data_IF_687162748394
#
_entry.id   IF_687162748394
#
_cell.length_a   1.000
_cell.length_b   1.000
_cell.length_c   1.000
_cell.angle_alpha   90.00
_cell.angle_beta   90.00
_cell.angle_gamma   90.00
#
_symmetry.space_group_name_H-M   'P 1'
#
loop_
_entity.id
_entity.type
_entity.pdbx_description
1 polymer ?
#
# COMPACT_ATOMS: atom_id res chain seq x y z
N UNK A 1 41.04 -48.13 11.85
CA UNK A 1 41.67 -47.32 11.11
C UNK A 1 41.29 -47.63 9.35
N UNK A 2 41.53 -48.75 8.79
CA UNK A 2 41.04 -49.09 7.64
C UNK A 2 39.78 -48.45 7.71
N UNK A 3 38.58 -48.63 8.24
CA UNK A 3 37.02 -48.44 8.28
C UNK A 3 36.46 -46.73 7.91
N UNK A 4 37.35 -46.19 9.03
CA UNK A 4 37.40 -44.96 8.81
C UNK A 4 38.15 -43.92 8.26
N UNK A 5 39.50 -44.68 7.56
CA UNK A 5 39.61 -43.70 6.44
C UNK A 5 39.24 -43.94 5.13
N UNK A 6 38.40 -45.21 5.07
CA UNK A 6 37.23 -45.14 3.82
C UNK A 6 35.95 -44.49 3.71
N UNK A 7 35.61 -44.16 5.25
CA UNK A 7 34.43 -43.49 5.28
C UNK A 7 34.93 -41.94 4.98
N UNK A 8 35.78 -41.25 5.24
CA UNK A 8 36.50 -40.05 5.29
C UNK A 8 36.60 -39.56 4.08
N UNK A 9 37.42 -40.69 3.02
CA UNK A 9 37.98 -40.37 1.58
C UNK A 9 36.80 -40.74 0.61
N UNK A 10 35.84 -41.37 0.99
CA UNK A 10 35.10 -41.87 -0.53
C UNK A 10 33.63 -41.74 -0.19
N UNK A 11 33.27 -41.61 1.30
CA UNK A 11 31.67 -41.78 1.28
C UNK A 11 31.29 -40.19 1.40
N UNK A 12 31.96 -39.36 2.72
CA UNK A 12 31.98 -37.84 2.79
C UNK A 12 31.69 -37.00 1.84
N UNK A 13 32.78 -37.06 0.51
CA UNK A 13 33.10 -36.33 -0.22
C UNK A 13 31.51 -37.00 -1.76
N UNK A 14 31.88 -38.23 -1.54
CA UNK A 14 30.61 -38.59 -2.49
C UNK A 14 28.79 -37.89 -2.06
N UNK A 15 29.29 -37.94 -0.61
CA UNK A 15 27.60 -37.27 -0.22
C UNK A 15 27.84 -35.65 -0.21
N UNK A 16 28.37 -34.90 -0.25
CA UNK A 16 29.13 -33.58 -0.51
C UNK A 16 28.80 -33.47 -1.97
N UNK A 17 29.22 -34.14 -2.83
CA UNK A 17 28.69 -33.37 -4.13
C UNK A 17 27.48 -34.04 -4.08
N UNK A 18 26.90 -34.74 -4.02
CA UNK A 18 25.56 -35.46 -4.19
C UNK A 18 24.67 -34.19 -3.58
N UNK A 19 24.83 -33.75 -2.64
CA UNK A 19 24.56 -32.48 -1.54
C UNK A 19 24.56 -31.32 -2.63
N UNK A 20 25.55 -31.09 -3.43
CA UNK A 20 26.12 -30.08 -3.96
C UNK A 20 25.42 -29.97 -5.40
N UNK A 21 25.03 -31.31 -6.15
CA UNK A 21 24.23 -30.94 -7.05
C UNK A 21 22.78 -31.08 -7.06
N UNK A 22 22.38 -31.92 -5.47
CA UNK A 22 21.07 -31.81 -5.50
C UNK A 22 20.61 -29.93 -5.23
N UNK A 23 21.60 -29.28 -4.41
CA UNK A 23 21.45 -27.92 -4.14
C UNK A 23 21.04 -27.04 -5.43
N UNK A 24 22.22 -27.33 -6.55
CA UNK A 24 22.41 -26.46 -7.44
C UNK A 24 20.81 -26.83 -8.35
N UNK A 25 20.71 -27.87 -8.57
CA UNK A 25 19.57 -28.74 -9.27
C UNK A 25 17.81 -28.36 -9.06
N UNK A 26 17.74 -27.72 -7.55
CA UNK A 26 16.73 -27.33 -6.70
C UNK A 26 16.84 -25.80 -6.93
N UNK A 27 17.87 -25.19 -6.38
CA UNK A 27 17.92 -23.67 -5.96
C UNK A 27 17.90 -23.00 -7.20
N UNK A 28 18.68 -22.96 -8.32
CA UNK A 28 18.82 -22.57 -9.70
C UNK A 28 17.03 -22.74 -10.36
N UNK A 29 16.76 -23.72 -10.31
CA UNK A 29 15.15 -23.83 -11.26
C UNK A 29 14.10 -22.89 -10.20
N UNK A 30 14.33 -23.09 -8.64
CA UNK A 30 13.03 -22.10 -7.81
C UNK A 30 13.79 -20.91 -8.20
N UNK A 31 14.54 -20.59 -8.12
CA UNK A 31 15.08 -19.12 -8.63
C UNK A 31 14.59 -18.57 -9.41
N UNK A 32 14.99 -19.35 -10.79
CA UNK A 32 14.42 -18.84 -12.05
C UNK A 32 12.53 -19.18 -11.93
N UNK A 33 12.16 -20.03 -11.60
CA UNK A 33 10.58 -19.82 -11.70
C UNK A 33 10.25 -18.71 -10.66
N UNK A 34 10.90 -18.30 -9.71
CA UNK A 34 10.80 -17.12 -8.54
C UNK A 34 10.99 -15.41 -9.44
N UNK A 35 12.40 -15.97 -10.01
CA UNK A 35 12.36 -14.48 -10.72
C UNK A 35 11.31 -14.55 -12.11
N UNK A 36 10.59 -15.68 -12.87
CA UNK A 36 9.69 -15.45 -14.08
C UNK A 36 8.57 -15.00 -13.20
N UNK A 37 8.11 -15.26 -12.48
CA UNK A 37 6.88 -15.10 -11.77
C UNK A 37 6.99 -13.43 -11.12
N UNK A 38 7.88 -13.38 -10.50
CA UNK A 38 8.24 -12.02 -10.08
C UNK A 38 7.81 -11.19 -11.18
N UNK A 39 9.21 -11.45 -12.27
CA UNK A 39 8.59 -10.56 -14.09
C UNK A 39 7.64 -10.30 -14.53
N UNK A 40 6.92 -11.44 -14.37
CA UNK A 40 5.09 -11.33 -14.88
C UNK A 40 4.36 -10.50 -13.73
N UNK A 41 4.81 -10.49 -12.93
CA UNK A 41 4.30 -9.26 -11.93
C UNK A 41 4.07 -8.21 -12.16
N UNK A 42 5.51 -8.30 -12.08
CA UNK A 42 5.67 -6.93 -12.66
C UNK A 42 5.40 -6.27 -13.59
N UNK A 43 5.53 -6.74 -14.73
CA UNK A 43 4.54 -6.64 -16.35
C UNK A 43 3.36 -6.53 -16.06
N UNK A 44 2.74 -7.22 -15.37
CA UNK A 44 0.85 -7.02 -15.08
C UNK A 44 0.78 -5.77 -14.36
N UNK A 45 1.81 -5.10 -13.35
CA UNK A 45 1.18 -4.13 -12.42
C UNK A 45 2.01 -2.92 -13.73
N UNK A 46 2.91 -3.03 -14.61
CA UNK A 46 3.16 -1.75 -15.64
C UNK A 46 1.85 -2.02 -16.48
N UNK A 47 1.29 -3.03 -16.68
CA UNK A 47 0.24 -3.46 -18.05
C UNK A 47 -1.22 -2.48 -17.54
N UNK A 48 -1.25 -2.51 -15.88
CA UNK A 48 -2.06 -1.75 -15.57
C UNK A 48 -1.81 -0.60 -15.62
N UNK A 49 -0.89 0.23 -14.82
CA UNK A 49 -0.70 1.39 -14.59
C UNK A 49 -0.70 1.80 -16.22
N UNK A 50 -0.65 1.44 -17.13
CA UNK A 50 -0.35 1.84 -18.40
C UNK A 50 -2.02 1.95 -19.20
N UNK A 51 -2.95 1.18 -18.89
CA UNK A 51 -4.03 1.30 -19.27
C UNK A 51 -5.12 2.02 -18.20
N UNK A 52 -4.52 1.88 -17.27
CA UNK A 52 -6.02 2.42 -16.26
C UNK A 52 -5.70 3.95 -15.43
N UNK A 53 -4.08 3.86 -16.16
CA UNK A 53 -3.44 5.14 -15.65
C UNK A 53 -2.30 5.33 -14.16
N UNK A 54 -2.06 6.78 -13.67
CA UNK A 54 -1.32 6.60 -12.27
C UNK A 54 -2.61 6.60 -11.16
N UNK A 55 -2.43 5.59 -10.46
CA UNK A 55 -3.12 5.54 -9.09
C UNK A 55 -2.32 6.07 -7.72
N UNK A 56 -2.92 7.39 -7.37
CA UNK A 56 -2.44 7.78 -6.65
C UNK A 56 -3.57 8.12 -5.10
N UNK A 57 -3.61 7.48 -4.27
CA UNK A 57 -4.38 7.62 -3.09
C UNK A 57 -3.54 8.56 -2.03
N UNK A 58 -4.59 9.49 -1.18
CA UNK A 58 -4.61 10.44 -0.23
C UNK A 58 -5.34 9.70 1.03
N UNK A 59 -4.32 9.72 2.32
CA UNK A 59 -4.83 8.95 3.57
C UNK A 59 -5.26 10.32 4.19
N UNK A 60 -6.79 10.27 4.56
CA UNK A 60 -7.35 11.41 5.36
C UNK A 60 -8.79 11.17 6.11
N UNK A 61 -8.39 10.29 6.63
CA UNK A 61 -9.54 10.08 7.62
C UNK A 61 -10.96 11.24 7.74
N UNK A 62 -10.64 12.39 8.18
CA UNK A 62 -11.62 13.29 8.56
C UNK A 62 -11.63 14.37 7.46
N UNK A 63 -12.07 14.56 6.42
CA UNK A 63 -11.97 15.09 5.25
C UNK A 63 -13.16 16.40 5.63
N UNK A 64 -13.94 16.45 6.01
CA UNK A 64 -14.91 17.75 6.28
C UNK A 64 -14.99 18.04 7.28
N UNK A 65 -14.03 18.25 8.09
CA UNK A 65 -13.74 19.09 9.25
C UNK A 65 -13.77 20.69 9.01
N UNK A 66 -13.11 21.20 7.94
CA UNK A 66 -13.31 22.46 6.89
C UNK A 66 -12.17 23.12 7.62
N UNK A 67 -10.42 22.35 8.12
CA UNK A 67 -9.44 22.76 8.82
C UNK A 67 -8.78 22.98 7.45
N UNK A 68 -7.75 23.79 7.93
CA UNK A 68 -6.67 24.55 7.41
C UNK A 68 -5.71 23.52 6.20
N UNK A 69 -5.31 22.20 6.89
CA UNK A 69 -4.48 21.51 6.80
C UNK A 69 -5.29 20.57 5.95
N UNK A 70 -6.81 20.67 5.57
CA UNK A 70 -7.59 19.79 4.64
C UNK A 70 -7.97 20.78 3.16
N UNK A 71 -7.60 22.14 3.39
CA UNK A 71 -7.20 23.16 2.23
C UNK A 71 -5.59 22.57 1.41
N UNK A 72 -4.70 22.40 2.03
CA UNK A 72 -3.16 21.85 1.49
C UNK A 72 -3.96 20.51 0.76
N UNK A 73 -4.37 19.58 0.95
CA UNK A 73 -4.52 18.20 0.66
C UNK A 73 -5.72 18.52 -0.69
N UNK A 74 -6.47 19.54 -0.70
CA UNK A 74 -7.23 19.40 -1.58
C UNK A 74 -6.63 20.48 -2.47
N UNK A 75 -5.69 21.23 -2.41
CA UNK A 75 -5.01 22.35 -3.73
C UNK A 75 -3.68 21.14 -4.39
N UNK A 76 -3.28 20.06 -3.35
CA UNK A 76 -2.45 19.35 -3.87
C UNK A 76 -3.10 18.19 -4.60
N UNK A 77 -4.07 17.76 -4.53
CA UNK A 77 -5.48 16.96 -5.26
C UNK A 77 -5.01 17.29 -6.53
N UNK A 78 -6.28 19.13 -6.57
CA UNK A 78 -5.94 19.45 -7.71
C UNK A 78 -5.02 20.05 -8.54
N UNK A 79 -3.45 20.05 -8.03
CA UNK A 79 -2.22 20.16 -8.72
C UNK A 79 -1.70 18.76 -9.42
N UNK A 80 -2.43 18.24 -8.79
CA UNK A 80 -1.98 16.91 -9.16
C UNK A 80 -3.06 16.24 -10.99
N UNK A 81 -4.34 16.57 -10.26
CA UNK A 81 -4.96 15.93 -11.54
C UNK A 81 -4.52 17.38 -13.08
N UNK A 82 -4.47 18.75 -12.76
CA UNK A 82 -4.01 19.50 -13.92
C UNK A 82 -2.66 19.30 -14.29
N UNK A 83 -1.92 18.52 -13.87
CA UNK A 83 -0.45 18.02 -14.05
C UNK A 83 -0.79 16.88 -14.75
N UNK A 84 -1.56 15.37 -14.15
CA UNK A 84 -1.40 14.35 -14.71
C UNK A 84 -3.11 13.77 -15.20
N UNK A 85 -3.57 13.93 -16.45
CA UNK A 85 -5.26 14.46 -15.94
C UNK A 85 -5.77 12.91 -16.05
N UNK A 86 -4.57 11.53 -16.46
CA UNK A 86 -5.15 10.14 -16.48
C UNK A 86 -4.71 9.43 -15.08
N UNK A 87 -4.70 10.45 -14.32
CA UNK A 87 -4.84 9.60 -12.61
C UNK A 87 -5.87 9.81 -12.43
N UNK A 88 -5.80 8.29 -11.51
CA UNK A 88 -7.64 8.08 -10.69
C UNK A 88 -7.03 8.72 -9.15
N UNK A 89 -7.32 9.49 -8.28
CA UNK A 89 -7.23 9.89 -7.41
C UNK A 89 -8.29 8.59 -6.14
N UNK A 90 -7.84 8.58 -5.32
CA UNK A 90 -8.39 7.76 -4.23
C UNK A 90 -8.03 8.01 -2.69
N UNK A 91 -9.37 8.84 -2.35
CA UNK A 91 -9.32 9.50 -1.24
C UNK A 91 -9.76 8.28 0.51
N UNK A 92 -8.85 7.81 1.24
CA UNK A 92 -9.49 6.66 2.41
C UNK A 92 -9.80 8.50 3.32
N UNK A 93 -11.20 7.75 3.70
CA UNK A 93 -12.06 8.59 4.68
C UNK A 93 -12.68 7.59 5.41
N UNK A 94 -13.24 7.87 6.42
CA UNK A 94 -13.68 7.49 7.41
C UNK A 94 -15.64 7.85 7.56
N UNK A 95 -15.77 9.17 6.48
CA UNK A 95 -17.04 9.74 6.82
C UNK A 95 -17.83 8.89 5.85
N UNK A 96 -19.24 8.98 6.90
CA UNK A 96 -20.56 8.88 6.09
C UNK A 96 -20.94 9.51 5.03
N UNK A 97 -20.67 10.90 4.68
CA UNK A 97 -20.90 11.58 3.56
C UNK A 97 -20.78 11.44 2.48
N UNK A 98 -21.34 11.68 1.23
CA UNK A 98 -21.42 11.44 -0.15
C UNK A 98 -20.15 12.71 -0.41
N UNK A 99 -19.34 11.78 -1.91
CA UNK A 99 -18.60 12.29 -2.06
C UNK A 99 -18.55 13.86 -2.67
N UNK A 100 -20.24 13.67 -4.02
CA UNK A 100 -20.73 14.83 -4.00
C UNK A 100 -20.88 16.18 -2.64
N UNK A 101 -21.39 15.89 -1.82
CA UNK A 101 -21.33 16.75 -0.83
C UNK A 101 -20.08 17.42 -0.21
N UNK A 102 -18.92 16.86 -0.14
CA UNK A 102 -17.89 16.50 0.38
C UNK A 102 -16.85 17.33 -0.46
N UNK A 103 -16.82 17.65 -2.08
CA UNK A 103 -17.08 18.74 -3.00
C UNK A 103 -17.27 19.83 -2.93
N UNK A 104 -18.77 19.77 -2.66
CA UNK A 104 -19.44 21.05 -2.64
C UNK A 104 -19.10 21.83 -1.81
N UNK A 105 -18.56 21.29 -0.69
CA UNK A 105 -18.25 21.80 0.54
C UNK A 105 -17.06 22.19 0.73
N UNK A 106 -15.92 21.68 -0.33
CA UNK A 106 -14.85 22.30 -0.89
C UNK A 106 -14.53 23.31 -1.24
N UNK A 107 -15.33 23.42 -2.41
CA UNK A 107 -16.01 23.97 -3.23
C UNK A 107 -16.25 25.41 -2.54
N UNK A 108 -17.19 25.71 -1.77
CA UNK A 108 -17.52 26.48 -0.86
C UNK A 108 -16.45 26.94 -0.22
N UNK A 109 -15.58 26.22 0.42
CA UNK A 109 -14.82 26.83 2.00
C UNK A 109 -13.22 27.35 0.91
N UNK A 110 -12.86 26.64 0.06
CA UNK A 110 -11.64 26.70 -0.32
C UNK A 110 -11.71 27.15 -1.82
N UNK A 111 -12.62 27.07 -2.46
CA UNK A 111 -12.46 27.66 -3.69
C UNK A 111 -11.60 26.78 -4.80
N UNK A 112 -11.62 25.70 -4.67
CA UNK A 112 -11.31 24.78 -5.27
C UNK A 112 -12.06 23.68 -6.17
N UNK A 113 -12.07 23.89 -7.52
CA UNK A 113 -12.94 23.29 -8.18
C UNK A 113 -12.08 21.88 -8.24
N UNK A 114 -12.72 20.58 -8.29
CA UNK A 114 -12.94 19.17 -8.40
C UNK A 114 -14.13 18.62 -9.18
N UNK A 115 -13.39 17.88 -10.48
CA UNK A 115 -14.37 17.20 -11.27
C UNK A 115 -14.33 16.03 -10.10
N UNK A 116 -15.74 15.13 -10.29
CA UNK A 116 -15.82 13.97 -9.33
C UNK A 116 -15.29 12.64 -10.16
N UNK A 117 -14.97 12.91 -11.35
CA UNK A 117 -15.12 12.05 -12.40
C UNK A 117 -13.80 11.25 -11.77
N UNK A 118 -12.64 11.38 -11.47
CA UNK A 118 -11.16 11.23 -11.27
C UNK A 118 -11.25 10.86 -9.67
N UNK A 119 -12.35 11.28 -9.04
CA UNK A 119 -12.26 11.07 -7.58
C UNK A 119 -12.73 9.87 -7.14
N UNK A 120 -11.86 8.99 -6.55
CA UNK A 120 -12.49 8.12 -5.55
C UNK A 120 -12.35 7.82 -4.29
N UNK A 121 -13.50 7.95 -3.42
CA UNK A 121 -13.78 7.64 -2.18
C UNK A 121 -13.92 6.57 -1.58
N UNK A 122 -12.75 5.77 -0.37
CA UNK A 122 -12.64 4.60 0.23
C UNK A 122 -13.13 4.78 1.29
N UNK A 123 -14.30 4.15 1.67
CA UNK A 123 -14.64 4.10 2.82
C UNK A 123 -13.96 3.12 3.65
N UNK A 124 -13.20 3.41 5.02
CA UNK A 124 -12.58 2.58 5.91
C UNK A 124 -13.44 2.47 7.13
N UNK A 125 -13.59 1.02 7.50
CA UNK A 125 -14.27 0.50 8.73
C UNK A 125 -13.66 0.94 9.70
N UNK A 126 -12.36 1.48 9.83
CA UNK A 126 -11.54 1.39 11.23
C UNK A 126 -11.55 2.54 12.01
N UNK A 127 -13.11 3.56 12.05
CA UNK A 127 -13.00 4.53 12.44
C UNK A 127 -13.03 4.62 13.91
N UNK A 128 -13.50 3.69 14.71
CA UNK A 128 -13.04 3.06 15.77
C UNK A 128 -12.10 2.94 16.62
N UNK A 129 -10.52 2.56 15.87
CA UNK A 129 -9.73 2.03 16.40
C UNK A 129 -9.47 3.30 16.03
N UNK A 130 -9.15 4.78 15.69
CA UNK A 130 -8.52 5.69 16.18
C UNK A 130 -9.03 6.26 17.00
N UNK A 131 -9.82 6.34 17.50
CA UNK A 131 -11.04 7.41 18.41
C UNK A 131 -10.12 6.86 19.70
N UNK A 132 -9.72 7.98 20.47
CA UNK A 132 -8.75 8.10 21.46
C UNK A 132 -9.47 7.88 22.69
N UNK A 133 -11.20 8.21 22.91
CA UNK A 133 -12.28 8.12 23.75
C UNK A 133 -11.77 6.36 23.88
N UNK A 134 -11.79 5.02 23.28
CA UNK A 134 -11.59 3.98 23.22
C UNK A 134 -10.67 3.84 24.56
N UNK A 135 -9.45 4.65 24.51
CA UNK A 135 -8.06 4.28 25.21
C UNK A 135 -8.06 4.96 26.20
N UNK A 136 -8.36 4.38 27.77
CA UNK A 136 -8.22 5.16 29.00
C UNK A 136 -6.69 5.44 29.94
N UNK A 137 -6.34 4.27 29.35
CA UNK A 137 -4.44 4.41 29.55
C UNK A 137 -4.01 3.90 28.21
N UNK A 138 -2.99 4.31 28.04
CA UNK A 138 -1.52 4.16 26.95
C UNK A 138 -1.93 4.89 25.67
N UNK A 139 -2.83 6.35 26.02
CA UNK A 139 -3.71 6.24 24.78
C UNK A 139 -2.73 6.62 23.44
N UNK A 140 -0.93 7.29 23.55
CA UNK A 140 -0.32 7.37 22.75
C UNK A 140 0.27 5.61 22.30
N UNK A 141 0.31 4.73 22.52
CA UNK A 141 0.88 3.71 22.39
C UNK A 141 -0.51 3.20 21.30
N UNK A 142 -1.56 2.81 22.21
CA UNK A 142 -2.91 2.24 21.33
C UNK A 142 -3.30 3.17 19.99
N UNK A 143 -3.01 4.29 20.17
CA UNK A 143 -3.06 5.24 18.64
C UNK A 143 -2.22 4.91 17.67
N UNK A 144 -0.98 4.59 17.76
CA UNK A 144 -0.03 3.96 17.30
C UNK A 144 -0.40 3.09 16.61
N UNK A 145 -1.14 1.80 17.18
CA UNK A 145 -1.10 0.72 16.94
C UNK A 145 -2.33 1.06 16.36
N UNK A 146 -3.45 1.96 16.21
CA UNK A 146 -4.39 1.78 15.76
C UNK A 146 -4.45 2.48 14.55
N UNK A 147 -3.53 3.56 14.16
CA UNK A 147 -3.17 3.36 12.67
C UNK A 147 -2.93 2.51 12.12
N UNK A 148 -2.05 1.74 12.21
CA UNK A 148 -0.88 0.68 11.72
C UNK A 148 -2.23 -0.28 10.97
N UNK A 149 -3.18 -0.98 12.02
CA UNK A 149 -4.14 -1.34 11.84
C UNK A 149 -4.92 -1.07 10.52
N UNK A 150 -5.56 0.58 10.93
CA UNK A 150 -6.49 1.14 9.68
C UNK A 150 -5.56 1.65 8.17
N UNK A 151 -4.32 1.72 8.14
CA UNK A 151 -3.03 1.07 7.37
C UNK A 151 -3.50 0.10 6.74
N UNK A 152 -2.91 -0.75 7.37
CA UNK A 152 -3.14 -2.13 6.74
C UNK A 152 -4.95 -2.52 6.06
N UNK A 153 -5.73 -1.66 6.82
CA UNK A 153 -6.85 -2.24 6.41
C UNK A 153 -6.93 -1.00 4.82
N UNK A 154 -6.82 -0.10 4.89
CA UNK A 154 -6.54 0.82 3.32
C UNK A 154 -5.51 -0.19 2.28
N UNK A 155 -4.61 -0.39 3.12
CA UNK A 155 -3.66 -1.35 1.41
C UNK A 155 -4.33 -2.56 1.23
N UNK A 156 -5.00 -3.71 2.09
CA UNK A 156 -5.92 -4.52 2.12
C UNK A 156 -7.32 -4.24 0.74
N UNK A 157 -7.94 -3.21 1.00
CA UNK A 157 -8.95 -2.62 0.18
C UNK A 157 -8.73 -1.96 -1.23
N UNK A 158 -7.59 -1.48 -1.33
CA UNK A 158 -6.74 -0.75 -2.24
C UNK A 158 -5.16 -0.63 -2.54
N UNK A 159 -4.53 -1.34 -3.49
CA UNK A 159 -2.83 -1.11 -3.07
C UNK A 159 -2.64 0.29 -4.44
N UNK A 160 -2.79 0.98 -3.90
CA UNK A 160 -2.28 2.51 -5.06
C UNK A 160 -0.76 2.06 -5.01
N UNK A 161 -0.52 2.72 -6.10
CA UNK A 161 0.86 2.99 -7.04
C UNK A 161 1.73 4.16 -5.90
N UNK A 162 1.01 5.14 -5.07
CA UNK A 162 1.59 5.88 -4.47
C UNK A 162 0.18 6.63 -3.78
N UNK A 163 1.19 6.59 -2.29
CA UNK A 163 0.23 6.68 -0.71
C UNK A 163 0.89 7.84 -0.48
N UNK A 164 0.34 9.12 -0.56
CA UNK A 164 0.32 10.26 0.31
C UNK A 164 -0.77 10.36 1.85
N UNK A 165 0.28 10.48 2.99
CA UNK A 165 -0.05 10.70 4.75
C UNK A 165 0.20 12.05 4.84
N UNK A 166 -0.86 12.54 4.35
CA UNK A 166 -1.52 13.82 5.30
C UNK A 166 -1.68 13.89 6.78
N UNK A 167 -0.11 13.99 7.58
CA UNK A 167 -0.75 14.07 8.86
C UNK A 167 -1.61 15.15 9.42
N UNK A 168 -2.59 14.74 10.22
CA UNK A 168 -3.60 15.83 11.11
C UNK A 168 -2.66 16.71 11.94
#
# INVERSE_FOLDING_TARGET
MLFLCFTIFFIIPFIFFGVLLFTTFVLVPAAFIFASWFMKIKERKRQRRNRDGANVAFFHPYCNAGGGGERVLWVAIKAVLERYPNTNIYIYTVETAEPKTILDKVQNQFNVQLHSANINFIRLSTQRVIEAKMYPYFTLLLQNLGSMIMGMEAFMKLNPGIILCLNM
#
